data_IF_790416169666
#
_entry.id   IF_790416169666
#
_cell.length_a   1.000
_cell.length_b   1.000
_cell.length_c   1.000
_cell.angle_alpha   90.00
_cell.angle_beta   90.00
_cell.angle_gamma   90.00
#
_symmetry.space_group_name_H-M   'P 1'
#
loop_
_entity.id
_entity.type
_entity.pdbx_description
1 polymer ?
#
# COMPACT_ATOMS: atom_id res chain seq x y z
N UNK A 1 -11.63 -9.87 12.31
CA UNK A 1 -10.89 -9.78 11.40
C UNK A 1 -10.79 -8.14 11.43
N UNK A 2 -9.45 -7.92 12.64
CA UNK A 2 -8.98 -6.78 12.88
C UNK A 2 -8.93 -6.17 11.14
N UNK A 3 -8.97 -4.95 10.68
CA UNK A 3 -8.22 -4.43 9.76
C UNK A 3 -7.30 -3.38 10.34
N UNK A 4 -6.19 -3.94 10.00
CA UNK A 4 -4.96 -3.35 10.29
C UNK A 4 -4.41 -2.35 9.05
N UNK A 5 -4.50 -1.12 9.43
CA UNK A 5 -4.97 0.07 8.66
C UNK A 5 -3.03 0.49 9.00
N UNK A 6 -2.44 1.33 8.33
CA UNK A 6 -1.59 1.88 8.41
C UNK A 6 -1.39 3.28 8.10
N UNK A 7 -0.73 3.92 9.02
CA UNK A 7 -1.66 5.69 8.29
C UNK A 7 -0.01 5.79 8.36
N UNK A 8 0.73 6.85 6.51
CA UNK A 8 1.93 7.45 6.49
C UNK A 8 1.63 8.51 5.95
N UNK A 9 2.29 9.62 6.73
CA UNK A 9 1.99 11.11 5.80
C UNK A 9 0.32 11.09 5.74
N UNK A 10 0.05 11.54 4.51
CA UNK A 10 -1.15 11.86 3.76
C UNK A 10 -1.95 10.46 3.25
N UNK A 11 -1.04 9.31 3.09
CA UNK A 11 -1.41 7.86 2.72
C UNK A 11 -2.25 7.00 3.94
N UNK A 12 -3.26 6.61 3.46
CA UNK A 12 -3.77 5.28 4.06
C UNK A 12 -3.62 4.20 3.67
N UNK A 13 -2.59 3.15 4.37
CA UNK A 13 -2.28 1.54 3.32
C UNK A 13 -3.33 0.69 4.55
N UNK A 14 -3.73 -0.13 3.90
CA UNK A 14 -4.99 -1.07 3.88
C UNK A 14 -4.60 -2.11 3.03
N UNK A 15 -3.98 -3.19 3.55
CA UNK A 15 -3.91 -4.41 3.41
C UNK A 15 -5.14 -5.01 2.76
N UNK A 16 -5.38 -5.81 1.93
CA UNK A 16 -6.41 -6.69 1.52
C UNK A 16 -5.61 -8.13 1.04
N UNK A 17 -6.76 -9.25 1.75
CA UNK A 17 -6.12 -10.73 1.30
C UNK A 17 -7.17 -11.12 1.22
N UNK A 18 -7.15 -11.95 -0.16
CA UNK A 18 -8.10 -12.79 -1.02
C UNK A 18 -7.86 -14.49 -0.83
N UNK A 19 -8.72 -15.45 -0.47
CA UNK A 19 -8.58 -16.57 -0.92
C UNK A 19 -9.09 -16.94 -2.08
N UNK A 20 -8.18 -17.91 -2.77
CA UNK A 20 -8.30 -18.72 -4.02
C UNK A 20 -9.00 -20.54 -3.53
N UNK A 21 -9.36 -20.53 -4.59
CA UNK A 21 -10.10 -21.78 -5.05
C UNK A 21 -8.92 -22.87 -4.35
N UNK A 22 -8.34 -22.87 -4.68
CA UNK A 22 -7.18 -23.79 -3.95
C UNK A 22 -6.24 -23.68 -2.80
N UNK A 23 -7.01 -23.27 -1.86
CA UNK A 23 -7.09 -22.69 -0.29
C UNK A 23 -5.34 -22.17 -0.44
N UNK A 24 -5.14 -21.14 -1.50
CA UNK A 24 -3.58 -20.18 -1.65
C UNK A 24 -4.21 -18.95 -1.23
N UNK A 25 -3.79 -18.09 -0.81
CA UNK A 25 -4.11 -16.57 -0.78
C UNK A 25 -3.79 -15.72 -1.75
N UNK A 26 -4.06 -14.37 -2.07
CA UNK A 26 -3.40 -13.47 -2.75
C UNK A 26 -3.16 -12.56 -2.24
N UNK A 27 -2.55 -11.35 -2.19
CA UNK A 27 -2.50 -10.30 -1.61
C UNK A 27 -2.84 -8.87 -2.30
N UNK A 28 -3.50 -8.17 -2.18
CA UNK A 28 -3.04 -7.01 -2.40
C UNK A 28 -3.34 -5.86 -1.60
N UNK A 29 -3.62 -4.72 -1.76
CA UNK A 29 -3.08 -3.15 -0.98
C UNK A 29 -3.97 -1.96 -1.65
N UNK A 30 -4.87 -1.61 -1.08
CA UNK A 30 -5.46 -0.08 -1.01
C UNK A 30 -4.86 0.87 -0.10
N UNK A 31 -4.18 2.13 -1.48
CA UNK A 31 -3.43 3.12 -0.45
C UNK A 31 -4.67 4.48 -1.62
N UNK A 32 -4.73 5.26 0.28
CA UNK A 32 -6.01 6.50 -0.21
C UNK A 32 -5.49 7.52 0.33
N UNK A 33 -5.08 8.43 -0.67
CA UNK A 33 -4.21 9.51 -0.44
C UNK A 33 -5.24 11.06 -0.69
N UNK A 34 -4.88 11.89 0.02
CA UNK A 34 -5.03 13.30 -0.53
C UNK A 34 -6.36 13.58 0.10
N UNK A 35 -7.24 14.48 0.81
CA UNK A 35 -8.34 15.43 1.21
C UNK A 35 -9.63 15.93 0.48
N UNK A 36 -10.65 15.96 0.99
CA UNK A 36 -12.08 16.16 0.24
C UNK A 36 -11.73 15.79 -1.54
N UNK A 37 -11.74 16.61 -1.87
CA UNK A 37 -12.37 16.07 -3.49
C UNK A 37 -11.17 15.67 -4.27
N UNK A 38 -10.13 15.99 -3.79
CA UNK A 38 -8.64 15.50 -4.06
C UNK A 38 -8.62 13.66 -3.85
N UNK A 39 -9.35 13.30 -3.07
CA UNK A 39 -9.06 11.72 -2.21
C UNK A 39 -9.17 10.81 -3.36
N UNK A 40 -8.10 10.22 -3.72
CA UNK A 40 -7.84 9.11 -4.49
C UNK A 40 -7.57 8.02 -3.72
N UNK A 41 -7.88 6.79 -4.37
CA UNK A 41 -7.88 5.47 -4.12
C UNK A 41 -6.73 4.30 -5.13
N UNK A 42 -5.89 4.31 -4.48
CA UNK A 42 -5.13 2.92 -5.66
C UNK A 42 -4.65 1.73 -5.17
N UNK A 43 -5.58 0.82 -5.64
CA UNK A 43 -5.52 -0.79 -5.32
C UNK A 43 -4.73 -1.14 -6.49
N UNK A 44 -3.37 -1.95 -5.49
CA UNK A 44 -2.21 -2.82 -6.43
C UNK A 44 -2.87 -4.31 -5.76
N UNK A 45 -2.76 -5.11 -6.72
CA UNK A 45 -3.19 -6.51 -6.81
C UNK A 45 -1.49 -7.27 -7.38
N UNK A 46 -1.16 -8.28 -6.21
CA UNK A 46 0.11 -9.05 -6.48
C UNK A 46 0.14 -9.78 -6.94
N UNK A 47 0.95 -10.74 -7.90
CA UNK A 47 0.68 -11.95 -9.05
C UNK A 47 1.16 -12.72 -7.86
N UNK A 48 2.14 -13.19 -6.74
CA UNK A 48 2.65 -14.22 -5.88
C UNK A 48 1.42 -14.41 -5.21
N UNK A 49 1.14 -16.13 -4.96
CA UNK A 49 0.26 -16.87 -4.04
C UNK A 49 0.39 -17.32 -3.31
N UNK A 50 -0.06 -17.62 -1.86
CA UNK A 50 0.55 -17.45 -0.24
C UNK A 50 0.22 -18.83 0.03
N UNK A 51 0.86 -19.49 0.68
CA UNK A 51 -0.09 -20.56 1.96
C UNK A 51 -0.90 -20.39 3.01
N UNK A 52 -0.59 -19.02 3.04
CA UNK A 52 -1.09 -18.81 4.56
C UNK A 52 -1.59 -17.25 4.34
N UNK A 53 -2.40 -16.67 4.81
CA UNK A 53 -3.15 -15.38 5.19
C UNK A 53 -2.02 -14.64 5.68
N UNK A 54 -1.74 -15.18 7.12
CA UNK A 54 -0.60 -14.08 7.50
C UNK A 54 0.64 -13.80 6.72
N UNK A 55 1.18 -14.70 5.46
CA UNK A 55 1.93 -14.40 4.74
C UNK A 55 1.64 -13.39 3.87
N UNK A 56 0.30 -13.42 3.17
CA UNK A 56 -0.41 -13.34 2.21
C UNK A 56 -0.67 -11.05 2.82
N UNK A 57 -1.01 -11.16 4.32
CA UNK A 57 -0.97 -10.17 4.97
C UNK A 57 0.45 -8.97 4.83
N UNK A 58 1.72 -9.66 5.62
CA UNK A 58 2.53 -8.86 5.79
C UNK A 58 2.85 -8.83 4.40
N UNK A 59 3.43 -9.35 3.00
CA UNK A 59 3.32 -9.34 2.12
C UNK A 59 2.57 -7.74 1.32
N UNK A 60 1.50 -7.94 1.76
CA UNK A 60 0.75 -6.70 1.30
C UNK A 60 0.97 -5.24 2.09
N UNK A 61 1.54 -5.33 3.46
CA UNK A 61 1.72 -4.01 4.21
C UNK A 61 3.59 -4.06 3.34
N UNK A 62 4.56 -4.85 3.24
CA UNK A 62 5.20 -4.33 2.57
C UNK A 62 5.05 -4.21 1.63
N UNK A 63 4.76 -4.03 0.64
CA UNK A 63 4.73 -3.71 -0.71
C UNK A 63 3.91 -2.14 -0.44
N UNK A 64 3.12 -1.86 0.17
CA UNK A 64 2.19 -0.86 0.35
C UNK A 64 2.73 0.33 1.28
N UNK A 65 3.94 -0.43 2.47
CA UNK A 65 4.94 0.70 2.82
C UNK A 65 5.74 1.29 1.73
N UNK A 66 6.56 0.21 1.02
CA UNK A 66 7.23 0.30 -0.06
C UNK A 66 7.35 1.14 -0.92
N UNK A 67 5.88 1.08 -1.59
CA UNK A 67 5.60 2.26 -2.83
C UNK A 67 5.00 3.34 -1.75
N UNK A 68 4.75 3.77 -0.96
CA UNK A 68 4.56 5.00 0.20
C UNK A 68 5.68 5.41 0.02
N UNK A 69 6.95 4.83 0.65
CA UNK A 69 8.61 5.02 0.84
C UNK A 69 9.15 5.70 -0.58
N UNK A 70 8.90 4.97 -1.55
CA UNK A 70 9.38 5.40 -3.06
C UNK A 70 8.54 6.74 -3.28
N UNK A 71 7.29 7.29 -2.89
CA UNK A 71 6.66 8.20 -3.19
C UNK A 71 6.91 9.79 -2.19
N UNK A 72 7.14 9.09 -1.10
CA UNK A 72 7.70 10.11 -0.26
C UNK A 72 9.27 10.66 -0.79
N UNK A 73 10.45 9.60 -0.44
CA UNK A 73 11.65 10.01 -1.45
C UNK A 73 11.65 10.44 -2.21
N UNK A 74 11.03 10.53 -3.52
CA UNK A 74 11.07 10.88 -4.55
C UNK A 74 10.26 12.79 -4.51
N UNK A 75 11.15 13.24 -3.53
CA UNK A 75 10.29 15.06 -3.21
C UNK A 75 12.23 15.51 -3.56
N UNK A 76 12.75 15.94 -4.86
CA UNK A 76 13.84 16.67 -4.83
C UNK A 76 13.48 17.78 -4.38
N UNK A 77 14.72 17.98 -3.51
CA UNK A 77 14.58 19.45 -2.51
C UNK A 77 14.86 20.36 -3.76
N UNK A 78 13.77 20.84 -4.30
CA UNK A 78 13.54 22.26 -4.81
C UNK A 78 14.97 23.20 -3.90
N UNK A 79 16.30 23.11 -5.10
CA UNK A 79 17.28 23.98 -4.88
C UNK A 79 16.60 25.51 -4.83
N UNK A 80 16.21 26.18 -3.56
CA UNK A 80 16.46 27.31 -4.36
C UNK A 80 17.98 28.35 -4.85
N UNK A 81 17.75 28.08 -5.86
CA UNK A 81 18.62 28.93 -6.98
C UNK A 81 18.01 30.51 -6.80
N UNK A 82 19.24 31.15 -6.17
CA UNK A 82 18.51 32.51 -5.87
C UNK A 82 19.76 32.80 -6.87
N UNK A 83 20.04 34.10 -7.53
CA UNK A 83 20.61 35.01 -8.22
C UNK A 83 19.67 35.67 -8.67
#
# INVERSE_FOLDING_TARGET
MDIIQHSVGKYLVSPLVKNLDDGRFTAAVSIRSGRGSGMHDRVMRFTPHFGSHAAALRYAVDEGLHWVRERTAVRPASTTCAA
#
